data_IF_906887314854
#
_entry.id   IF_906887314854
#
_cell.length_a   1.000
_cell.length_b   1.000
_cell.length_c   1.000
_cell.angle_alpha   90.00
_cell.angle_beta   90.00
_cell.angle_gamma   90.00
#
_symmetry.space_group_name_H-M   'P 1'
#
loop_
_entity.id
_entity.type
_entity.pdbx_description
1 polymer ?
#
# COMPACT_ATOMS: atom_id res chain seq x y z
N UNK A 1 -1.26 26.05 -30.28
CA UNK A 1 -0.77 25.96 -28.91
C UNK A 1 -0.67 24.83 -28.65
N UNK A 2 0.04 23.93 -28.18
CA UNK A 2 0.16 22.68 -27.50
C UNK A 2 -0.01 23.02 -25.55
N UNK A 3 -1.17 22.44 -25.34
CA UNK A 3 -1.40 22.53 -24.21
C UNK A 3 -1.22 21.11 -23.69
N UNK A 4 0.08 21.54 -22.61
CA UNK A 4 0.36 20.72 -22.00
C UNK A 4 -0.72 20.03 -20.70
N UNK A 5 -1.21 19.00 -20.48
CA UNK A 5 -2.26 18.72 -19.59
C UNK A 5 -1.84 18.71 -18.22
N UNK A 6 -2.40 18.62 -16.95
CA UNK A 6 -1.25 18.57 -15.97
C UNK A 6 -1.42 16.95 -15.59
N UNK A 7 0.11 16.78 -15.55
CA UNK A 7 0.22 15.65 -15.21
C UNK A 7 0.31 14.78 -14.10
N UNK A 8 -1.21 14.54 -14.17
CA UNK A 8 -1.43 13.16 -13.25
C UNK A 8 -1.86 13.93 -11.91
N UNK A 9 -2.82 12.91 -10.99
CA UNK A 9 -3.37 13.79 -10.09
C UNK A 9 -2.59 13.17 -8.18
N UNK A 10 -1.51 12.73 -8.95
CA UNK A 10 -0.40 12.28 -7.96
C UNK A 10 -0.71 10.74 -7.13
N UNK A 11 -1.97 10.68 -7.91
CA UNK A 11 -2.20 9.25 -7.42
C UNK A 11 -1.94 8.03 -8.35
N UNK A 12 -1.39 6.37 -7.84
CA UNK A 12 -0.59 5.67 -8.64
C UNK A 12 -2.30 4.74 -9.09
N UNK A 13 -2.14 5.01 -10.13
CA UNK A 13 -3.29 3.66 -11.01
C UNK A 13 -2.62 2.81 -10.56
N UNK A 14 -3.47 1.50 -9.81
CA UNK A 14 -3.55 0.42 -9.78
C UNK A 14 -2.80 -0.53 -8.53
N UNK A 15 -3.12 -1.74 -8.37
CA UNK A 15 -2.14 -2.43 -7.05
C UNK A 15 -0.99 -2.07 -7.02
N UNK A 16 -0.82 -2.07 -5.86
CA UNK A 16 0.66 -2.29 -5.42
C UNK A 16 1.52 -3.50 -5.57
N UNK A 17 1.94 -4.19 -6.82
CA UNK A 17 2.63 -5.72 -6.99
C UNK A 17 3.38 -6.32 -5.56
N UNK A 18 4.38 -5.15 -5.77
CA UNK A 18 5.68 -5.45 -4.96
C UNK A 18 5.63 -5.53 -3.24
N UNK A 19 3.96 -5.14 -2.94
CA UNK A 19 3.48 -5.04 -1.51
C UNK A 19 2.60 -5.92 -0.89
N UNK A 20 2.69 -6.65 0.23
CA UNK A 20 1.70 -7.37 0.86
C UNK A 20 1.34 -6.65 2.32
N UNK A 21 0.18 -6.75 2.62
CA UNK A 21 -0.20 -6.55 3.64
C UNK A 21 -0.59 -7.76 4.71
N UNK A 22 -0.39 -7.89 5.85
CA UNK A 22 -0.80 -8.92 7.24
C UNK A 22 -1.80 -7.78 8.48
N UNK A 23 -2.44 -8.49 8.51
CA UNK A 23 -3.28 -8.30 10.06
C UNK A 23 -2.68 -8.91 11.13
N UNK A 24 -2.21 -7.77 12.18
CA UNK A 24 -1.82 -7.87 13.35
C UNK A 24 -2.93 -7.48 14.28
N UNK A 25 -3.27 -8.83 14.96
CA UNK A 25 -4.41 -9.16 15.81
C UNK A 25 -4.62 -8.26 17.33
N UNK A 26 -2.94 -7.88 17.75
CA UNK A 26 -2.60 -7.65 19.09
C UNK A 26 -2.33 -5.98 18.56
N UNK A 27 -2.92 -5.28 18.09
CA UNK A 27 -2.99 -4.07 18.00
C UNK A 27 -3.98 -3.45 16.89
N UNK A 28 -4.60 -4.50 16.45
CA UNK A 28 -6.31 -4.53 15.47
C UNK A 28 -5.19 -3.57 14.22
N UNK A 29 -4.00 -3.64 13.94
CA UNK A 29 -3.12 -2.82 12.93
C UNK A 29 -2.82 -2.96 11.54
N UNK A 30 -3.02 -2.69 10.42
CA UNK A 30 -2.28 -3.18 9.17
C UNK A 30 -0.64 -3.12 8.72
N UNK A 31 0.28 -4.18 8.52
CA UNK A 31 1.54 -3.68 8.30
C UNK A 31 1.92 -4.69 6.98
N UNK A 32 2.76 -3.20 6.17
CA UNK A 32 3.10 -3.73 5.12
C UNK A 32 4.07 -4.73 5.11
N UNK A 33 4.07 -5.56 4.06
CA UNK A 33 5.44 -6.61 3.82
C UNK A 33 5.82 -6.31 2.83
N UNK A 34 7.47 -6.18 2.63
CA UNK A 34 8.12 -6.34 1.16
C UNK A 34 7.89 -7.75 0.67
N UNK A 35 7.70 -7.97 -0.61
CA UNK A 35 6.95 -9.06 -1.22
C UNK A 35 8.54 -9.88 -1.73
N UNK A 36 9.50 -8.93 -1.32
CA UNK A 36 10.89 -9.64 -2.49
C UNK A 36 11.47 -10.34 -1.29
N UNK A 37 11.53 -9.61 -0.09
CA UNK A 37 12.35 -9.76 1.39
C UNK A 37 11.95 -10.30 2.17
N UNK A 38 10.60 -9.77 1.89
CA UNK A 38 9.25 -10.74 3.18
C UNK A 38 9.74 -9.60 4.22
N UNK A 39 10.43 -8.24 4.63
CA UNK A 39 10.82 -7.73 5.55
C UNK A 39 9.18 -6.59 6.00
N UNK A 40 9.17 -6.56 7.29
CA UNK A 40 7.98 -5.72 8.03
C UNK A 40 8.55 -4.22 7.16
N UNK A 41 7.63 -3.59 6.90
CA UNK A 41 8.05 -1.84 6.49
C UNK A 41 7.17 -0.87 7.57
N UNK A 42 5.49 -0.94 7.58
CA UNK A 42 5.10 0.66 7.65
C UNK A 42 4.33 -0.50 8.13
N UNK A 43 3.77 0.33 9.50
CA UNK A 43 2.75 -0.02 10.49
C UNK A 43 1.10 0.86 9.79
N UNK A 44 0.37 0.82 9.54
CA UNK A 44 -0.68 1.91 9.47
C UNK A 44 -1.06 2.52 11.04
N UNK A 45 -1.80 3.49 11.17
CA UNK A 45 -1.83 4.21 11.98
C UNK A 45 -3.12 3.62 12.43
N UNK A 46 -4.12 3.47 11.77
CA UNK A 46 -5.64 3.33 11.55
C UNK A 46 -5.70 1.50 11.84
N UNK A 47 -6.76 1.04 11.85
CA UNK A 47 -7.29 -0.03 11.68
C UNK A 47 -8.03 -0.49 10.22
N UNK A 48 -7.55 -0.05 9.44
CA UNK A 48 -7.58 0.11 7.96
C UNK A 48 -6.70 -0.38 7.35
N UNK A 49 -7.59 -1.42 6.47
CA UNK A 49 -6.19 -2.01 5.04
C UNK A 49 -5.43 -0.88 4.28
N UNK A 50 -4.27 -0.51 3.81
CA UNK A 50 -3.83 -0.35 3.26
C UNK A 50 -4.25 -0.16 1.51
N UNK A 51 -5.02 1.09 0.71
CA UNK A 51 -5.54 1.14 -0.33
C UNK A 51 -4.54 0.69 -0.95
N UNK A 52 -4.75 0.01 -2.44
CA UNK A 52 -4.40 -0.95 -3.35
C UNK A 52 -3.41 -1.84 -3.06
N UNK A 53 -2.91 -1.93 -1.49
CA UNK A 53 -1.78 -3.52 -1.44
C UNK A 53 -2.44 -4.49 -0.50
N UNK A 54 -2.22 -5.59 -1.50
CA UNK A 54 -2.83 -7.05 -1.43
C UNK A 54 -2.81 -7.92 0.32
N UNK A 55 -3.74 -8.04 0.47
CA UNK A 55 -3.85 -9.09 2.05
C UNK A 55 -2.98 -10.26 1.94
N UNK A 56 -2.48 -10.53 2.78
CA UNK A 56 -2.07 -11.95 2.73
C UNK A 56 -3.40 -12.69 3.52
N UNK A 57 -3.10 -14.00 2.97
CA UNK A 57 -4.09 -14.86 3.56
C UNK A 57 -3.83 -15.86 5.09
#
# INVERSE_FOLDING_TARGET
MATNPPKGDGHRNGAVRNRSQAYNPSNSRWTKRDADTGRWMNQKADGKPFKGVRKEK
#
